data_IF_055900412816
#
_entry.id   IF_055900412816
#
_cell.length_a   1.000
_cell.length_b   1.000
_cell.length_c   1.000
_cell.angle_alpha   90.00
_cell.angle_beta   90.00
_cell.angle_gamma   90.00
#
_symmetry.space_group_name_H-M   'P 1'
#
loop_
_entity.id
_entity.type
_entity.pdbx_description
1 polymer ?
#
# COMPACT_ATOMS: atom_id res chain seq x y z
N UNK A 1 5.55 13.28 -14.44
CA UNK A 1 4.39 13.08 -14.22
C UNK A 1 4.28 12.71 -12.89
N UNK A 2 3.09 12.84 -12.14
CA UNK A 2 2.69 12.93 -10.51
C UNK A 2 2.51 11.30 -10.42
N UNK A 3 3.25 10.92 -9.73
CA UNK A 3 2.67 8.95 -9.25
C UNK A 3 1.54 9.00 -7.69
N UNK A 4 0.45 8.06 -8.27
CA UNK A 4 0.12 7.92 -7.08
C UNK A 4 -0.32 6.33 -7.10
N UNK A 5 -0.08 6.40 -5.92
CA UNK A 5 -0.08 4.81 -5.05
C UNK A 5 -1.16 4.52 -4.49
N UNK A 6 -2.12 3.44 -4.94
CA UNK A 6 -3.57 3.32 -4.21
C UNK A 6 -3.28 1.60 -3.61
N UNK A 7 -3.39 1.97 -1.67
CA UNK A 7 -3.26 1.11 -1.00
C UNK A 7 -4.57 0.58 -0.85
N UNK A 8 -4.53 -0.60 -1.80
CA UNK A 8 -6.38 -0.92 -1.75
C UNK A 8 -6.47 -2.15 -0.88
N UNK A 9 -7.55 -2.17 0.24
CA UNK A 9 -8.18 -3.58 0.60
C UNK A 9 -9.59 -3.62 1.19
N UNK A 10 -10.83 -3.11 -0.10
CA UNK A 10 -11.84 -3.76 0.49
C UNK A 10 -12.13 -5.82 0.58
N UNK A 11 -12.49 -5.50 1.60
CA UNK A 11 -13.03 -7.33 2.28
C UNK A 11 -13.28 -7.79 1.46
N UNK A 12 -13.51 -7.97 -0.34
CA UNK A 12 -13.96 -8.36 -1.36
C UNK A 12 -12.86 -8.65 -2.61
N UNK A 13 -11.48 -8.19 -2.30
CA UNK A 13 -10.71 -8.92 -3.14
C UNK A 13 -9.87 -8.42 -4.78
N UNK A 14 -8.43 -8.60 -4.28
CA UNK A 14 -7.44 -8.06 -5.66
C UNK A 14 -7.10 -6.97 -5.93
N UNK A 15 -6.52 -6.00 -5.93
CA UNK A 15 -6.24 -5.52 -7.20
C UNK A 15 -6.77 -5.54 -8.64
N UNK A 16 -7.15 -6.88 -9.27
CA UNK A 16 -7.42 -7.31 -10.53
C UNK A 16 -9.19 -6.93 -10.84
N UNK A 17 -9.89 -6.61 -9.42
CA UNK A 17 -11.32 -5.66 -9.48
C UNK A 17 -11.53 -4.90 -10.46
N UNK A 18 -12.30 -4.66 -11.56
CA UNK A 18 -12.56 -3.69 -12.17
C UNK A 18 -12.82 -2.38 -11.91
N UNK A 19 -12.91 -2.35 -10.38
CA UNK A 19 -13.30 -1.11 -9.60
C UNK A 19 -12.05 -0.48 -9.49
N UNK A 20 -10.89 -0.70 -9.45
CA UNK A 20 -9.36 -0.63 -9.07
C UNK A 20 -8.79 -0.39 -10.64
N UNK A 21 -9.22 0.01 -11.79
CA UNK A 21 -8.85 0.00 -12.92
C UNK A 21 -8.13 1.68 -12.89
N UNK A 22 -6.96 1.77 -12.71
CA UNK A 22 -6.41 2.79 -13.12
C UNK A 22 -6.11 3.98 -14.40
N UNK A 23 -6.61 3.37 -15.13
CA UNK A 23 -6.84 3.61 -16.51
C UNK A 23 -7.13 5.02 -16.74
N UNK A 24 -8.16 4.93 -15.97
CA UNK A 24 -9.52 6.70 -16.43
C UNK A 24 -8.28 7.29 -15.67
N UNK A 25 -7.57 7.27 -14.29
CA UNK A 25 -6.91 8.31 -13.73
C UNK A 25 -5.50 8.70 -14.55
N UNK A 26 -5.13 7.93 -15.43
CA UNK A 26 -3.91 7.38 -15.78
C UNK A 26 -4.05 8.64 -17.13
N UNK A 27 -5.10 8.76 -17.39
CA UNK A 27 -5.42 9.64 -18.63
C UNK A 27 -5.17 11.35 -18.25
N UNK A 28 -4.58 11.49 -17.08
CA UNK A 28 -4.28 12.59 -16.76
C UNK A 28 -3.10 13.10 -16.24
N UNK A 29 -1.86 12.58 -17.23
CA UNK A 29 -0.94 12.62 -16.99
C UNK A 29 -0.17 12.10 -15.63
N UNK A 30 -0.53 10.97 -14.92
CA UNK A 30 0.03 10.04 -13.76
C UNK A 30 -0.20 8.93 -13.86
N UNK A 31 0.69 8.43 -12.93
CA UNK A 31 1.25 6.68 -12.88
C UNK A 31 0.66 6.53 -11.26
N UNK A 32 -0.18 5.30 -11.97
CA UNK A 32 -1.13 4.71 -10.95
C UNK A 32 -0.60 3.20 -10.72
N UNK A 33 -0.33 2.99 -9.30
CA UNK A 33 0.25 1.83 -9.16
C UNK A 33 -0.59 1.47 -7.30
N UNK A 34 -1.19 0.01 -8.15
CA UNK A 34 -1.83 -0.44 -7.07
C UNK A 34 -1.07 -1.92 -6.58
N UNK A 35 -1.01 -1.83 -5.26
CA UNK A 35 -0.52 -3.06 -4.73
C UNK A 35 -1.04 -4.02 -3.75
N UNK A 36 -0.77 -5.38 -3.97
CA UNK A 36 -1.42 -6.11 -3.00
C UNK A 36 -0.95 -6.31 -1.69
N UNK A 37 -0.90 -6.34 -0.18
CA UNK A 37 -0.40 -7.06 0.62
C UNK A 37 -1.40 -7.88 1.47
N UNK A 38 -0.77 -8.87 2.90
CA UNK A 38 -1.40 -9.96 3.36
C UNK A 38 -2.76 -9.57 4.21
N UNK A 39 -3.71 -9.89 3.95
CA UNK A 39 -5.25 -10.07 4.65
C UNK A 39 -4.97 -10.92 6.03
N UNK A 40 -5.78 -10.57 6.74
CA UNK A 40 -6.38 -11.46 7.82
C UNK A 40 -5.38 -11.87 8.60
N UNK A 41 -5.24 -13.33 9.22
CA UNK A 41 -4.77 -13.59 10.39
C UNK A 41 -2.92 -13.37 9.48
N UNK A 42 -2.97 -14.12 8.15
CA UNK A 42 -1.87 -13.67 7.50
C UNK A 42 -1.04 -12.47 7.38
N UNK A 43 -1.79 -11.01 7.76
CA UNK A 43 -1.24 -9.82 7.49
C UNK A 43 -1.25 -9.34 9.11
N UNK A 44 -2.01 -9.82 9.93
CA UNK A 44 -2.41 -9.00 11.38
C UNK A 44 -2.56 -9.51 12.52
N UNK A 45 -2.01 -11.12 12.35
CA UNK A 45 -2.22 -12.19 13.47
C UNK A 45 -1.11 -11.14 14.24
N UNK A 46 -1.24 -11.29 15.38
CA UNK A 46 -0.33 -11.23 16.40
C UNK A 46 -0.41 -12.18 17.48
N UNK A 47 1.07 -12.62 18.24
CA UNK A 47 1.44 -14.01 18.82
C UNK A 47 2.19 -13.65 19.34
N UNK A 48 2.38 -12.91 21.04
CA UNK A 48 3.50 -12.35 21.08
C UNK A 48 4.33 -12.39 23.00
N UNK A 49 2.99 -13.02 24.00
CA UNK A 49 2.53 -13.39 25.23
C UNK A 49 2.83 -14.51 25.72
N UNK A 50 3.84 -15.11 25.56
CA UNK A 50 4.10 -16.39 26.00
C UNK A 50 4.24 -17.79 25.71
N UNK A 51 4.07 -17.53 24.39
CA UNK A 51 4.64 -18.09 23.09
C UNK A 51 6.47 -18.41 22.81
N UNK A 52 7.06 -19.90 22.07
CA UNK A 52 8.22 -19.73 21.94
C UNK A 52 8.52 -19.21 20.41
N UNK A 53 7.52 -18.86 19.73
CA UNK A 53 7.54 -18.33 18.84
C UNK A 53 6.91 -16.80 18.90
N UNK A 54 7.49 -15.46 18.46
CA UNK A 54 7.31 -14.43 18.78
C UNK A 54 6.44 -13.93 17.39
N UNK A 55 5.14 -13.69 16.80
CA UNK A 55 4.79 -13.29 15.88
C UNK A 55 4.46 -11.61 16.45
N UNK A 56 5.00 -10.55 15.81
CA UNK A 56 4.64 -8.89 15.98
C UNK A 56 3.42 -8.29 15.34
N UNK A 57 2.92 -8.93 14.69
CA UNK A 57 1.71 -8.40 13.87
C UNK A 57 2.07 -7.27 12.59
N UNK A 58 0.91 -7.13 12.12
CA UNK A 58 1.50 -6.07 11.14
C UNK A 58 2.39 -6.74 9.74
N UNK A 59 2.18 -7.72 9.86
CA UNK A 59 2.88 -7.66 8.56
C UNK A 59 2.18 -7.45 7.38
N UNK A 60 0.72 -6.94 7.19
CA UNK A 60 0.35 -5.98 5.86
C UNK A 60 0.67 -4.79 6.33
N UNK A 61 0.87 -4.46 7.33
CA UNK A 61 2.08 -2.80 7.02
C UNK A 61 2.71 -2.70 6.20
N UNK A 62 3.67 -3.74 6.93
CA UNK A 62 5.26 -3.80 6.26
C UNK A 62 5.03 -4.30 4.92
N UNK A 63 4.06 -5.36 4.29
CA UNK A 63 4.11 -5.58 2.86
C UNK A 63 3.81 -4.06 2.30
N UNK A 64 2.78 -2.93 2.77
CA UNK A 64 2.41 -1.84 2.18
C UNK A 64 3.41 -0.65 2.25
N UNK A 65 4.53 -0.76 3.43
CA UNK A 65 5.87 0.23 3.77
C UNK A 65 7.32 -0.61 2.57
N UNK A 66 7.10 -1.90 2.31
CA UNK A 66 7.88 -2.31 1.68
C UNK A 66 7.66 -1.93 -0.04
N UNK A 67 6.03 -2.19 -0.18
CA UNK A 67 5.89 -1.48 -2.05
C UNK A 67 5.92 -0.08 -1.78
N UNK A 68 5.84 0.86 -1.27
CA UNK A 68 5.96 2.27 -0.78
C UNK A 68 7.21 2.14 -1.12
N UNK A 69 8.52 1.52 -0.62
CA UNK A 69 9.89 1.83 -0.98
C UNK A 69 10.03 1.92 -2.12
N UNK A 70 9.64 0.52 -2.63
CA UNK A 70 9.60 0.14 -4.14
C UNK A 70 9.07 0.80 -4.97
N UNK A 71 8.42 1.38 -4.66
CA UNK A 71 7.58 2.56 -5.65
C UNK A 71 8.31 3.61 -5.69
N UNK A 72 8.86 4.18 -4.23
CA UNK A 72 9.89 5.48 -4.12
C UNK A 72 10.63 5.26 -5.27
N UNK A 73 11.74 4.12 -5.12
CA UNK A 73 13.33 3.82 -5.38
C UNK A 73 12.85 3.67 -7.20
N UNK A 74 11.67 2.74 -8.19
CA UNK A 74 11.62 2.49 -8.92
C UNK A 74 10.56 3.28 -9.96
N UNK A 75 9.98 4.62 -9.21
CA UNK A 75 9.10 5.25 -10.12
C UNK A 75 9.67 6.36 -11.10
N UNK A 76 10.73 6.66 -11.03
CA UNK A 76 11.74 7.49 -12.10
C UNK A 76 12.14 6.53 -13.31
N UNK A 77 12.16 5.27 -12.92
CA UNK A 77 12.06 4.25 -14.78
C UNK A 77 11.03 4.27 -15.32
N UNK A 78 9.56 4.71 -14.64
CA UNK A 78 8.28 4.35 -15.28
C UNK A 78 7.95 5.77 -16.07
N UNK A 79 8.86 6.75 -15.25
CA UNK A 79 8.90 8.31 -16.21
C UNK A 79 7.73 9.11 -14.68
N UNK A 80 7.63 9.03 -13.80
CA UNK A 80 7.15 9.31 -12.59
C UNK A 80 8.17 10.15 -11.81
N UNK A 81 7.77 11.31 -10.88
CA UNK A 81 8.61 12.01 -9.90
C UNK A 81 7.99 11.44 -8.48
N UNK A 82 9.12 10.75 -7.92
CA UNK A 82 9.21 10.18 -6.55
C UNK A 82 8.51 11.48 -5.63
N UNK A 83 9.13 12.93 -5.70
CA UNK A 83 8.77 13.68 -4.85
C UNK A 83 7.31 14.44 -5.05
N UNK A 84 6.66 13.83 -5.96
CA UNK A 84 5.38 14.20 -6.39
C UNK A 84 4.36 13.06 -6.48
N UNK A 85 4.51 11.60 -4.87
CA UNK A 85 4.04 10.72 -4.69
C UNK A 85 3.31 11.09 -4.47
N UNK A 86 2.04 10.64 -4.27
CA UNK A 86 0.48 10.65 -3.46
C UNK A 86 -0.12 9.29 -2.82
N UNK A 87 -0.28 9.20 -1.73
CA UNK A 87 -0.97 7.50 -1.69
C UNK A 87 -2.59 7.64 -1.12
N UNK A 88 -3.32 6.82 -1.40
CA UNK A 88 -4.83 7.12 -1.19
C UNK A 88 -5.49 5.48 -1.42
N UNK A 89 -6.36 5.48 -0.50
CA UNK A 89 -7.36 4.28 -0.36
C UNK A 89 -8.48 4.36 0.10
N UNK A 90 -8.93 3.27 0.27
CA UNK A 90 -10.73 3.01 0.22
C UNK A 90 -10.90 2.01 1.58
N UNK A 91 -12.30 2.90 2.45
CA UNK A 91 -12.23 1.69 3.61
C UNK A 91 -10.78 1.23 4.66
N UNK A 92 -10.74 0.31 4.33
CA UNK A 92 -9.60 -0.70 5.41
C UNK A 92 -8.37 0.43 4.46
N UNK A 93 -8.13 0.80 3.35
CA UNK A 93 -7.16 1.41 2.55
C UNK A 93 -7.15 2.76 2.94
N UNK A 94 -8.31 3.27 3.47
CA UNK A 94 -8.06 4.76 3.88
C UNK A 94 -7.10 5.15 5.43
N UNK A 95 -7.28 3.26 6.13
CA UNK A 95 -7.03 3.46 7.32
C UNK A 95 -5.04 3.27 7.18
N UNK A 96 -5.25 2.34 6.17
CA UNK A 96 -3.55 2.14 5.69
C UNK A 96 -3.23 3.18 5.53
N UNK A 97 -3.70 4.04 4.63
CA UNK A 97 -2.89 5.60 4.33
C UNK A 97 -2.43 6.10 5.72
N UNK A 98 -3.49 6.10 6.52
CA UNK A 98 -3.45 6.97 8.02
C UNK A 98 -2.44 6.42 8.92
N UNK A 99 -2.14 5.63 8.95
CA UNK A 99 -1.07 4.35 9.20
C UNK A 99 0.27 4.62 9.06
N UNK A 100 0.13 4.88 7.59
CA UNK A 100 1.44 5.55 7.06
C UNK A 100 1.86 7.14 7.03
N UNK A 101 0.75 7.56 7.26
CA UNK A 101 1.01 9.25 7.22
C UNK A 101 1.51 9.31 8.56
N UNK A 102 1.18 8.27 9.51
CA UNK A 102 1.51 8.71 11.11
C UNK A 102 2.76 8.22 11.41
N UNK A 103 3.03 6.91 11.06
CA UNK A 103 4.27 5.91 11.17
C UNK A 103 5.54 6.51 11.40
N UNK A 104 6.45 6.78 12.03
CA UNK A 104 8.07 7.08 11.53
C UNK A 104 8.58 6.27 10.62
N UNK A 105 8.30 5.29 10.61
CA UNK A 105 8.80 4.15 9.23
C UNK A 105 8.05 4.89 7.74
N UNK A 106 7.54 5.45 7.81
CA UNK A 106 6.73 5.78 6.58
C UNK A 106 7.05 7.09 6.34
N UNK A 107 7.89 8.07 6.70
CA UNK A 107 8.49 9.14 6.55
C UNK A 107 9.22 9.55 5.74
#
# INVERSE_FOLDING_TARGET
>A
LNGGVSLVPDGIGSIFQPLYNGSVLATNDVIVVAVNYCLGPFGFLYAGAGHEHIVLGNAGFYDQLLALQWVWDNIHSFGGDKNQMTIFGQSAGSWSVSAHVLSPLSK
#
